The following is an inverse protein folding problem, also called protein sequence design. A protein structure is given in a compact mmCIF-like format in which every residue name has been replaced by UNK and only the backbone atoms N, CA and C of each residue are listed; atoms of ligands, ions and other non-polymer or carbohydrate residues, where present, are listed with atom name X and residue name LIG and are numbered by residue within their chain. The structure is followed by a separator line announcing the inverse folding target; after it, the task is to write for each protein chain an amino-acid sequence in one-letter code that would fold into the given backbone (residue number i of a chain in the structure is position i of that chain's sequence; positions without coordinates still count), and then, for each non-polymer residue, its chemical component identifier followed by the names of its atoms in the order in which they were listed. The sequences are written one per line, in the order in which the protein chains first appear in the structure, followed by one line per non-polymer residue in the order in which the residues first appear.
data_IF_554848132557
#
_entry.id   IF_554848132557
#
_cell.length_a   1.000
_cell.length_b   1.000
_cell.length_c   1.000
_cell.angle_alpha   90.00
_cell.angle_beta   90.00
_cell.angle_gamma   90.00
#
_symmetry.space_group_name_H-M   'P 1'
#
loop_
_entity.id
_entity.type
_entity.pdbx_description
1 polymer ?
#
# COMPACT_ATOMS: atom_id res chain seq x y z
N UNK A 1 -8.64 4.18 -7.84
CA UNK A 1 -7.21 4.23 -7.54
C UNK A 1 -6.89 5.45 -8.14
N UNK A 2 -5.50 5.33 -7.74
CA UNK A 2 -4.49 5.98 -8.55
C UNK A 2 -3.87 5.72 -9.71
N UNK A 3 -3.66 6.34 -10.87
CA UNK A 3 -3.37 5.97 -12.05
C UNK A 3 -1.59 5.61 -11.54
N UNK A 4 -1.08 5.91 -10.58
CA UNK A 4 0.30 5.93 -10.74
C UNK A 4 0.62 4.69 -9.84
N UNK A 5 -0.25 4.31 -9.04
CA UNK A 5 -0.24 2.72 -8.06
C UNK A 5 -0.78 1.57 -9.00
N UNK A 6 -1.80 1.78 -10.32
CA UNK A 6 -2.19 0.68 -10.81
C UNK A 6 -2.03 0.71 -12.09
N UNK A 7 -0.72 1.77 -12.32
CA UNK A 7 -0.50 1.66 -13.88
C UNK A 7 -2.03 2.05 -14.78
N UNK A 8 -1.88 1.17 -15.88
CA UNK A 8 -3.26 1.27 -16.41
C UNK A 8 -4.37 0.68 -15.85
N UNK A 9 -5.52 1.60 -16.17
CA UNK A 9 -6.79 0.52 -15.59
C UNK A 9 -6.93 -0.55 -16.17
N UNK A 10 -6.14 -1.52 -15.30
CA UNK A 10 -6.71 -3.17 -15.83
C UNK A 10 -8.28 -3.20 -15.88
N UNK A 11 -9.09 -2.47 -15.30
CA UNK A 11 -10.20 -2.84 -15.04
C UNK A 11 -11.18 -2.49 -16.27
N UNK A 12 -10.42 -1.66 -17.24
CA UNK A 12 -11.42 -0.88 -18.65
C UNK A 12 -10.98 -1.53 -20.08
N UNK A 13 -10.20 -2.56 -19.51
CA UNK A 13 -9.33 -3.28 -20.40
C UNK A 13 -9.89 -4.73 -20.80
N UNK A 14 -10.71 -5.26 -19.80
CA UNK A 14 -11.38 -6.07 -20.32
C UNK A 14 -12.78 -6.28 -19.90
N UNK A 15 -13.18 -8.08 -20.59
CA UNK A 15 -14.79 -8.13 -20.49
C UNK A 15 -15.42 -8.29 -18.85
N UNK A 16 -14.36 -8.31 -18.42
CA UNK A 16 -14.87 -8.77 -16.67
C UNK A 16 -13.90 -7.28 -16.29
N UNK A 17 -15.04 -6.19 -16.01
CA UNK A 17 -14.53 -5.18 -15.20
C UNK A 17 -14.10 -5.54 -13.54
N UNK A 18 -13.14 -4.67 -13.07
CA UNK A 18 -12.91 -4.95 -11.61
C UNK A 18 -12.35 -3.46 -11.18
N UNK A 19 -12.24 -3.29 -10.09
CA UNK A 19 -11.71 -2.28 -9.30
C UNK A 19 -10.67 -2.52 -8.19
N UNK A 20 -10.13 -1.37 -7.60
CA UNK A 20 -8.73 -1.86 -6.48
C UNK A 20 -9.53 -2.26 -5.18
N UNK A 21 -10.68 -2.43 -5.02
CA UNK A 21 -11.46 -2.48 -3.85
C UNK A 21 -11.37 -4.08 -4.00
N UNK A 22 -11.32 -4.81 -5.29
CA UNK A 22 -11.91 -6.11 -5.17
C UNK A 22 -10.59 -6.85 -5.68
N UNK A 23 -9.56 -6.38 -6.60
CA UNK A 23 -7.75 -6.44 -6.22
C UNK A 23 -7.29 -6.49 -4.82
N UNK A 24 -7.63 -5.42 -3.68
CA UNK A 24 -7.23 -5.94 -3.00
C UNK A 24 -7.89 -6.39 -1.28
N UNK A 25 -8.74 -6.98 -1.94
CA UNK A 25 -9.69 -7.98 -0.93
C UNK A 25 -9.54 -9.33 -1.60
N UNK A 26 -8.71 -9.81 -2.56
CA UNK A 26 -7.88 -11.15 -2.96
C UNK A 26 -6.90 -11.36 -2.15
N UNK A 27 -6.37 -10.53 -1.13
CA UNK A 27 -5.50 -10.63 -0.35
C UNK A 27 -6.00 -11.80 1.09
N UNK A 28 -7.73 -11.99 0.94
CA UNK A 28 -8.19 -12.71 1.73
C UNK A 28 -8.07 -13.99 2.05
N UNK A 29 -7.81 -14.94 2.81
CA UNK A 29 -7.61 -14.47 4.24
C UNK A 29 -6.45 -13.95 5.06
N UNK A 30 -5.57 -14.16 3.83
CA UNK A 30 -4.01 -12.94 4.94
C UNK A 30 -4.42 -11.52 5.43
N UNK A 31 -3.75 -11.22 6.03
CA UNK A 31 -3.48 -9.70 6.90
C UNK A 31 -3.85 -8.67 5.62
N UNK A 32 -4.25 -8.10 5.81
CA UNK A 32 -5.06 -6.52 4.71
C UNK A 32 -5.10 -5.48 6.02
N UNK A 33 -4.22 -4.25 5.86
CA UNK A 33 -4.33 -3.21 6.22
C UNK A 33 -4.69 -1.95 4.74
N UNK A 34 -5.74 -1.53 5.40
CA UNK A 34 -5.75 -0.45 4.41
C UNK A 34 -5.18 1.43 5.23
N UNK A 35 -4.79 1.93 4.29
CA UNK A 35 -4.43 3.16 4.85
C UNK A 35 -4.86 4.36 4.03
N UNK A 36 -5.87 5.73 4.69
CA UNK A 36 -6.53 5.90 3.61
C UNK A 36 -6.36 7.59 4.07
N UNK A 37 -6.85 8.75 3.62
CA UNK A 37 -7.05 10.11 4.13
C UNK A 37 -7.94 11.08 3.59
N UNK A 38 -8.30 11.91 4.39
CA UNK A 38 -9.02 12.76 3.97
C UNK A 38 -8.74 13.95 2.62
N UNK A 39 -7.38 14.27 2.38
CA UNK A 39 -6.82 14.56 1.56
C UNK A 39 -6.59 14.10 0.02
N UNK A 40 -7.28 13.16 -0.06
CA UNK A 40 -7.13 12.40 -1.48
C UNK A 40 -8.50 11.10 -2.06
N UNK A 41 -7.73 10.89 -3.10
CA UNK A 41 -8.80 9.60 -3.69
C UNK A 41 -9.32 8.52 -2.64
N UNK A 42 -8.86 8.15 -1.39
CA UNK A 42 -9.03 7.22 -0.17
C UNK A 42 -10.00 7.95 0.58
N UNK A 43 -10.02 9.35 0.56
CA UNK A 43 -11.20 9.65 1.44
C UNK A 43 -12.36 9.05 1.84
N UNK A 44 -12.71 8.21 1.04
CA UNK A 44 -14.62 7.31 0.78
C UNK A 44 -14.06 5.80 1.87
N UNK A 45 -12.86 4.98 1.44
CA UNK A 45 -12.81 3.65 1.92
C UNK A 45 -13.00 3.70 3.48
N UNK A 46 -13.29 4.03 4.35
CA UNK A 46 -14.08 3.71 5.65
C UNK A 46 -15.22 3.40 5.37
N UNK A 47 -15.85 4.29 4.10
CA UNK A 47 -17.56 3.76 4.28
C UNK A 47 -17.49 3.56 2.91
N UNK A 48 -16.74 2.62 2.13
CA UNK A 48 -16.96 2.24 1.12
C UNK A 48 -16.29 0.70 0.57
N UNK A 49 -14.45 1.06 1.10
CA UNK A 49 -13.86 -0.25 0.24
C UNK A 49 -13.34 -0.81 1.27
N UNK A 50 -13.52 -0.44 2.68
CA UNK A 50 -13.29 -1.15 3.68
C UNK A 50 -14.47 -1.78 3.98
N UNK A 51 -15.51 -1.73 4.31
CA UNK A 51 -16.72 -2.58 4.18
C UNK A 51 -17.06 -3.92 3.31
N UNK A 52 -16.56 -3.12 2.13
CA UNK A 52 -16.46 -4.35 1.26
C UNK A 52 -15.36 -5.41 1.13
N UNK A 53 -14.31 -4.67 2.16
CA UNK A 53 -12.88 -5.92 2.23
C UNK A 53 -13.75 -6.64 3.12
N UNK A 54 -13.75 -5.77 4.29
CA UNK A 54 -14.58 -6.46 5.17
C UNK A 54 -15.87 -7.78 4.89
N UNK A 55 -16.43 -7.66 4.09
CA UNK A 55 -17.90 -8.23 4.06
C UNK A 55 -16.95 -9.78 2.97
N UNK A 56 -15.99 -9.64 2.31
CA UNK A 56 -15.20 -10.59 1.97
C UNK A 56 -14.59 -11.33 2.76
N UNK A 57 -13.42 -10.72 4.10
CA UNK A 57 -13.00 -11.32 4.83
C UNK A 57 -13.85 -12.61 5.79
N UNK A 58 -15.07 -11.98 5.97
CA UNK A 58 -16.25 -12.57 6.91
C UNK A 58 -16.47 -14.04 6.08
N UNK A 59 -16.66 -13.88 4.83
CA UNK A 59 -17.24 -16.08 4.46
C UNK A 59 -15.48 -16.71 4.53
N UNK A 60 -14.17 -15.92 5.11
CA UNK A 60 -13.44 -16.96 5.59
C UNK A 60 -12.90 -17.01 6.85
N UNK A 61 -14.00 -16.25 7.79
CA UNK A 61 -13.49 -16.11 9.21
C UNK A 61 -12.92 -15.22 9.83
N UNK A 62 -12.42 -14.18 8.98
CA UNK A 62 -11.10 -13.63 9.39
C UNK A 62 -11.12 -12.14 9.27
N UNK A 63 -12.47 -11.81 9.78
CA UNK A 63 -12.80 -10.28 9.81
C UNK A 63 -11.48 -9.14 10.81
N UNK A 64 -10.89 -10.02 11.78
CA UNK A 64 -9.56 -9.92 12.52
C UNK A 64 -8.34 -9.53 11.95
N UNK A 65 -8.09 -10.09 10.55
CA UNK A 65 -7.00 -10.32 9.56
C UNK A 65 -7.49 -8.61 8.77
N UNK A 66 -8.28 -7.62 8.36
CA UNK A 66 -8.77 -6.54 7.72
C UNK A 66 -8.58 -5.77 8.65
N UNK A 67 -7.65 -4.34 8.24
CA UNK A 67 -7.96 -3.32 9.31
C UNK A 67 -7.83 -2.33 8.24
N UNK A 68 -8.65 -0.82 8.57
CA UNK A 68 -8.45 0.54 8.02
C UNK A 68 -7.60 1.76 9.25
N UNK A 69 -6.64 2.57 8.82
CA UNK A 69 -6.75 3.39 9.64
C UNK A 69 -6.68 4.58 8.79
N UNK A 70 -7.80 5.55 8.62
CA UNK A 70 -8.29 6.80 8.22
C UNK A 70 -7.89 8.08 9.02
N UNK A 71 -7.16 8.45 8.28
CA UNK A 71 -5.88 10.17 8.68
C UNK A 71 -7.12 11.20 7.88
N UNK A 72 -8.31 11.49 8.54
CA UNK A 72 -9.20 12.56 8.02
C UNK A 72 -8.86 13.74 7.15
N UNK A 73 -8.15 14.29 7.91
CA UNK A 73 -7.16 15.83 8.42
C UNK A 73 -5.95 15.74 7.72
N UNK A 74 -4.92 14.80 7.28
CA UNK A 74 -3.72 14.28 6.11
C UNK A 74 -3.99 13.97 4.59
N UNK A 75 -3.31 14.95 4.22
CA UNK A 75 -3.14 14.83 2.44
C UNK A 75 -2.26 13.56 2.14
N UNK A 76 -2.40 13.05 1.14
CA UNK A 76 -1.67 12.08 -0.15
C UNK A 76 -0.09 12.07 0.26
N UNK A 77 0.06 11.20 0.57
CA UNK A 77 1.89 10.93 0.87
C UNK A 77 1.86 9.75 2.10
N UNK A 78 3.07 9.27 2.54
CA UNK A 78 3.06 8.05 3.36
C UNK A 78 4.37 8.76 4.59
N UNK A 79 3.58 9.96 5.24
CA UNK A 79 4.40 10.73 6.35
C UNK A 79 4.32 9.73 7.71
N UNK A 80 5.02 10.41 8.66
CA UNK A 80 5.28 9.42 10.08
C UNK A 80 4.08 8.82 10.45
N UNK A 81 2.99 9.65 10.94
CA UNK A 81 1.75 9.12 11.33
C UNK A 81 1.06 8.27 10.67
N UNK A 82 1.08 8.01 9.31
CA UNK A 82 0.65 6.78 8.69
C UNK A 82 1.80 5.69 9.02
N UNK A 83 2.85 6.08 8.67
CA UNK A 83 4.16 4.70 9.43
C UNK A 83 3.98 4.22 10.62
N UNK A 84 3.31 5.04 11.70
CA UNK A 84 3.04 4.83 12.59
C UNK A 84 2.02 3.56 12.98
N UNK A 85 1.29 4.16 12.02
CA UNK A 85 -0.27 2.85 11.90
C UNK A 85 0.06 1.93 11.26
N UNK A 86 1.22 1.72 10.68
CA UNK A 86 1.45 0.13 10.15
C UNK A 86 2.40 -0.30 10.58
N UNK A 87 3.43 0.01 11.26
CA UNK A 87 4.26 -0.90 12.07
C UNK A 87 3.47 -2.11 13.10
N UNK A 88 2.43 -1.37 13.75
CA UNK A 88 2.14 -2.58 14.85
C UNK A 88 1.21 -3.96 14.30
N UNK A 89 0.56 -3.57 12.83
CA UNK A 89 0.31 -4.25 11.85
C UNK A 89 1.31 -5.26 11.46
N UNK A 90 2.29 -4.89 10.87
CA UNK A 90 3.33 -5.49 10.49
C UNK A 90 3.77 -6.56 11.30
N UNK A 91 4.30 -5.44 12.30
CA UNK A 91 5.09 -6.32 13.59
C UNK A 91 4.05 -7.53 13.72
N UNK A 92 2.90 -7.67 14.55
CA UNK A 92 1.71 -8.54 14.60
C UNK A 92 2.23 -9.61 13.64
N UNK A 93 1.66 -9.21 12.32
CA UNK A 93 1.20 -10.41 11.16
C UNK A 93 2.68 -10.88 10.91
N UNK A 94 3.86 -10.23 10.84
CA UNK A 94 5.27 -11.04 10.66
C UNK A 94 6.06 -11.53 11.86
N UNK A 95 5.52 -11.16 12.72
CA UNK A 95 6.29 -11.64 14.39
C UNK A 95 7.23 -11.10 14.55
N UNK A 96 7.47 -9.93 14.35
CA UNK A 96 8.60 -8.90 14.42
C UNK A 96 8.94 -9.04 15.85
N UNK A 97 10.05 -9.12 15.74
CA UNK A 97 10.69 -8.46 17.31
C UNK A 97 11.03 -7.18 17.57
N UNK A 98 10.15 -6.41 18.28
CA UNK A 98 9.80 -4.83 18.35
C UNK A 98 10.83 -4.10 19.91
N UNK A 99 11.74 -5.22 20.35
CA UNK A 99 12.44 -5.05 21.38
C UNK A 99 13.85 -3.75 20.84
N UNK A 100 13.82 -2.64 21.88
CA UNK A 100 14.56 -1.70 21.41
C UNK A 100 14.22 -0.39 20.26
N UNK A 101 12.90 -0.69 19.29
CA UNK A 101 12.60 0.15 18.24
C UNK A 101 10.83 0.53 18.95
N UNK A 102 10.30 -0.20 19.88
CA UNK A 102 9.06 0.35 20.55
C UNK A 102 9.36 0.88 21.80
N UNK A 103 8.89 2.35 21.59
CA UNK A 103 8.75 3.33 22.91
C UNK A 103 7.41 3.07 23.51
N UNK A 104 7.22 2.09 24.67
CA UNK A 104 6.42 1.03 24.81
C UNK A 104 5.84 2.45 26.15
N UNK A 105 5.94 3.45 26.30
CA UNK A 105 5.27 4.68 26.55
C UNK A 105 4.76 5.59 25.82
N UNK A 106 5.19 6.03 24.92
CA UNK A 106 4.32 6.89 23.75
C UNK A 106 3.50 5.74 22.77
N UNK A 107 3.66 4.57 22.36
CA UNK A 107 3.41 3.53 21.65
C UNK A 107 4.10 3.59 20.54
N UNK A 108 4.88 4.54 19.89
CA UNK A 108 5.26 4.69 18.46
C UNK A 108 6.67 4.28 18.61
N UNK A 109 6.99 3.55 17.07
CA UNK A 109 8.11 2.99 16.45
C UNK A 109 9.19 4.45 15.95
N UNK A 110 10.77 3.59 17.03
CA UNK A 110 11.47 4.40 16.85
C UNK A 110 12.12 4.61 15.54
N UNK A 111 11.89 5.75 14.29
CA UNK A 111 12.66 6.12 12.72
C UNK A 111 14.14 6.02 12.98
N UNK A 112 14.98 6.96 13.95
CA UNK A 112 16.10 6.96 14.07
C UNK A 112 17.24 6.23 13.29
N UNK A 113 16.74 5.24 13.21
CA UNK A 113 18.29 4.46 13.14
C UNK A 113 17.73 3.73 11.87
N UNK A 114 16.64 4.51 11.36
CA UNK A 114 16.81 3.77 9.59
C UNK A 114 17.50 5.19 8.46
N UNK A 115 18.02 3.92 7.96
CA UNK A 115 19.19 4.65 6.55
C UNK A 115 17.72 5.16 5.28
N UNK A 116 18.03 6.19 5.23
CA UNK A 116 17.83 6.66 3.92
C UNK A 116 18.59 6.87 2.91
N UNK A 117 18.02 6.00 1.89
CA UNK A 117 18.92 5.66 0.44
C UNK A 117 18.85 7.10 -0.24
N UNK A 118 20.06 7.28 -1.18
CA UNK A 118 19.87 8.06 -2.26
C UNK A 118 19.19 7.26 -3.43
N UNK A 119 18.51 8.46 -4.05
CA UNK A 119 17.80 7.69 -5.39
C UNK A 119 19.11 7.08 -6.70
N UNK A 120 20.45 7.41 -6.36
CA UNK A 120 21.84 7.03 -7.13
C UNK A 120 21.17 5.09 -6.65
N UNK A 121 21.62 4.77 -5.49
CA UNK A 121 21.49 3.58 -4.79
C UNK A 121 20.27 3.12 -4.87
N UNK A 122 19.53 3.78 -5.03
CA UNK A 122 18.26 2.92 -5.22
C UNK A 122 17.82 2.69 -7.09
N UNK A 123 18.58 3.06 -7.64
CA UNK A 123 18.28 2.75 -8.73
C UNK A 123 19.06 1.12 -9.21
N UNK A 124 17.94 -0.01 -10.40
CA UNK A 124 18.51 -0.48 -10.17
C UNK A 124 19.72 -0.56 -11.71
N UNK A 125 19.75 0.54 -12.38
CA UNK A 125 20.43 0.85 -13.34
C UNK A 125 21.12 2.14 -13.40
N UNK A 126 22.14 2.31 -13.52
CA UNK A 126 23.10 3.85 -13.27
C UNK A 126 22.87 4.75 -14.64
N UNK A 127 22.62 3.47 -15.78
CA UNK A 127 22.88 4.47 -16.98
C UNK A 127 21.95 3.72 -17.79
N UNK A 128 21.35 4.68 -19.23
CA UNK A 128 20.37 3.96 -19.77
C UNK A 128 21.16 2.95 -20.86
N UNK A 129 22.76 2.78 -20.59
CA UNK A 129 23.53 1.67 -21.70
C UNK A 129 23.21 0.27 -20.63
N UNK A 130 23.00 0.36 -19.52
CA UNK A 130 22.82 -0.48 -18.76
C UNK A 130 21.22 -1.41 -18.57
N UNK A 131 20.37 -0.56 -18.80
CA UNK A 131 19.24 -0.89 -19.35
C UNK A 131 19.14 -2.24 -20.62
N UNK A 132 18.57 -3.16 -20.18
CA UNK A 132 17.97 -4.26 -21.25
C UNK A 132 17.55 -3.77 -22.39
N UNK A 133 17.62 -4.37 -23.88
CA UNK A 133 17.29 -3.93 -24.80
C UNK A 133 15.65 -3.79 -24.93
N UNK A 134 14.97 -4.85 -24.32
CA UNK A 134 13.74 -4.77 -24.15
C UNK A 134 13.13 -4.03 -23.47
N UNK A 135 13.85 -3.37 -21.90
CA UNK A 135 12.94 -2.64 -21.14
C UNK A 135 12.52 -1.05 -21.72
N UNK A 136 11.39 -1.13 -21.22
CA UNK A 136 10.75 0.22 -21.67
C UNK A 136 11.45 1.35 -21.42
N UNK A 137 11.44 2.09 -22.33
CA UNK A 137 12.11 3.60 -22.09
C UNK A 137 11.45 4.58 -21.90
N UNK A 138 12.01 5.48 -21.15
CA UNK A 138 10.97 6.41 -20.20
C UNK A 138 10.21 7.06 -21.58
N UNK A 139 8.73 7.59 -21.17
CA UNK A 139 7.76 8.17 -22.16
C UNK A 139 7.52 7.25 -23.34
N UNK A 140 8.01 5.88 -23.24
CA UNK A 140 7.15 4.42 -24.23
C UNK A 140 5.38 4.26 -23.57
N UNK A 141 4.88 4.54 -24.49
CA UNK A 141 3.36 3.94 -24.58
C UNK A 141 3.45 3.02 -25.14
N UNK A 142 2.92 1.61 -24.39
CA UNK A 142 2.73 0.26 -24.57
C UNK A 142 1.34 0.46 -24.47
N UNK A 143 0.88 -0.18 -25.82
CA UNK A 143 -0.35 -0.16 -26.39
C UNK A 143 -0.98 -2.10 -26.61
N UNK A 144 -1.47 -2.52 -25.24
CA UNK A 144 -2.17 -3.43 -25.53
C UNK A 144 -2.96 -3.99 -26.52
N UNK A 145 -2.58 -4.57 -27.32
CA UNK A 145 -3.90 -4.93 -28.13
C UNK A 145 -5.42 -6.36 -28.13
#
# INVERSE_FOLDING_TARGET
GCHCESGMPIHKTTKLETNNAEIAALAAPRPLKLISVGGDWTKNTPKVEYPYAQSIYKYFNALDKVENSHFPKEKHGYEYIKRQAMYPFMAKHLKLDTTGVLDKRSGDYDETGNTIETTQIMRNFHSATEMPVHALKPGSIVQFR
#
